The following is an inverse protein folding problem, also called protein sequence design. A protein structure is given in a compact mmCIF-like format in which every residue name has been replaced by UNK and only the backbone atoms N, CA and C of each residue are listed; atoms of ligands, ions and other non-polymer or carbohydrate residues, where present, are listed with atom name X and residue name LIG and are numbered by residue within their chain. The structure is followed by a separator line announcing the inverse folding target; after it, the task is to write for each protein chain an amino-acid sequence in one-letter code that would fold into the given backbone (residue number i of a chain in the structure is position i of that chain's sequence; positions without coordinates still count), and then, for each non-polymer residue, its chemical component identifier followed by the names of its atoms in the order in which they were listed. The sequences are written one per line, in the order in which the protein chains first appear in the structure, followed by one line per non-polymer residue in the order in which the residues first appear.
data_IF_334272880218
#
_entry.id   IF_334272880218
#
_cell.length_a   1.000
_cell.length_b   1.000
_cell.length_c   1.000
_cell.angle_alpha   90.00
_cell.angle_beta   90.00
_cell.angle_gamma   90.00
#
_symmetry.space_group_name_H-M   'P 1'
#
loop_
_entity.id
_entity.type
_entity.pdbx_description
1 polymer ?
#
# COMPACT_ATOMS: atom_id res chain seq x y z
N UNK A 1 -22.84 -25.20 -52.67
CA UNK A 1 -22.20 -25.59 -53.87
C UNK A 1 -22.43 -24.92 -55.40
N UNK A 2 -23.85 -24.52 -54.96
CA UNK A 2 -24.40 -24.02 -56.46
C UNK A 2 -24.39 -22.70 -56.54
N UNK A 3 -24.44 -21.78 -55.46
CA UNK A 3 -24.30 -20.15 -55.21
C UNK A 3 -22.70 -19.73 -55.60
N UNK A 4 -22.00 -20.52 -55.31
CA UNK A 4 -20.69 -20.02 -55.71
C UNK A 4 -20.12 -19.80 -57.33
N UNK A 5 -20.76 -21.19 -58.38
CA UNK A 5 -20.65 -21.22 -59.33
C UNK A 5 -21.55 -19.83 -60.54
N UNK A 6 -22.84 -20.06 -59.86
CA UNK A 6 -23.33 -18.82 -60.16
C UNK A 6 -23.11 -17.63 -60.20
N UNK A 7 -22.52 -17.53 -59.07
CA UNK A 7 -21.46 -15.95 -58.78
C UNK A 7 -20.25 -15.80 -59.64
N UNK A 8 -19.72 -17.04 -59.89
CA UNK A 8 -18.32 -16.88 -60.66
C UNK A 8 -18.88 -16.67 -62.36
N UNK A 9 -20.30 -16.92 -62.57
CA UNK A 9 -20.43 -16.87 -64.51
C UNK A 9 -21.02 -15.49 -64.11
N UNK A 10 -21.26 -14.89 -63.02
CA UNK A 10 -22.28 -13.52 -63.30
C UNK A 10 -20.85 -12.38 -63.39
N UNK A 11 -19.69 -12.90 -62.46
CA UNK A 11 -18.58 -12.26 -62.39
C UNK A 11 -17.88 -12.18 -63.60
N UNK A 12 -18.01 -12.95 -64.20
CA UNK A 12 -17.25 -13.51 -65.76
C UNK A 12 -17.71 -12.51 -66.59
N UNK A 13 -19.33 -12.80 -66.29
CA UNK A 13 -19.98 -11.92 -67.60
C UNK A 13 -19.84 -10.36 -67.50
N UNK A 14 -19.76 -10.24 -66.46
CA UNK A 14 -19.67 -8.13 -66.08
C UNK A 14 -18.01 -7.97 -66.29
N UNK A 15 -17.26 -8.86 -66.38
CA UNK A 15 -15.76 -8.82 -66.84
C UNK A 15 -15.68 -8.57 -68.15
N UNK A 16 -16.51 -9.40 -68.53
CA UNK A 16 -16.70 -9.22 -70.45
C UNK A 16 -17.24 -7.61 -70.89
N UNK A 17 -17.87 -8.02 -70.07
CA UNK A 17 -19.02 -6.13 -70.63
C UNK A 17 -17.89 -5.08 -70.08
N UNK A 18 -16.88 -5.11 -69.17
CA UNK A 18 -16.34 -4.10 -68.57
C UNK A 18 -15.29 -4.14 -70.08
N UNK A 19 -14.93 -4.73 -70.63
CA UNK A 19 -13.63 -5.25 -71.60
C UNK A 19 -14.40 -4.55 -72.65
N UNK A 20 -15.82 -4.93 -73.11
CA UNK A 20 -16.29 -4.27 -74.67
C UNK A 20 -16.32 -2.66 -73.91
N UNK A 21 -16.55 -2.87 -72.83
CA UNK A 21 -17.44 -0.96 -72.73
C UNK A 21 -15.89 0.04 -72.61
N UNK A 22 -14.79 -0.86 -72.70
CA UNK A 22 -13.58 0.00 -72.91
C UNK A 22 -13.28 0.05 -74.17
N UNK A 23 -12.91 -1.59 -75.08
CA UNK A 23 -13.08 -1.45 -76.48
C UNK A 23 -13.95 -0.82 -77.06
N UNK A 24 -14.94 -0.01 -77.06
CA UNK A 24 -15.57 0.56 -77.40
C UNK A 24 -15.38 2.21 -77.48
N UNK A 25 -14.39 2.30 -76.00
CA UNK A 25 -14.36 3.80 -75.73
C UNK A 25 -15.62 4.53 -74.75
N UNK A 26 -16.39 3.49 -74.53
CA UNK A 26 -17.65 4.18 -73.63
C UNK A 26 -16.96 4.20 -71.89
N UNK A 27 -16.32 4.79 -71.75
CA UNK A 27 -15.87 4.91 -70.17
C UNK A 27 -16.60 5.35 -68.78
N UNK A 28 -17.65 6.08 -69.36
CA UNK A 28 -18.60 5.89 -68.38
C UNK A 28 -19.73 5.06 -67.66
N UNK A 29 -19.95 3.79 -69.02
CA UNK A 29 -20.72 2.26 -68.66
C UNK A 29 -19.19 1.57 -67.95
N UNK A 30 -18.28 1.33 -68.45
CA UNK A 30 -17.18 1.16 -67.73
C UNK A 30 -17.04 1.10 -66.51
N UNK A 31 -17.30 2.46 -66.06
CA UNK A 31 -16.78 2.78 -64.57
C UNK A 31 -18.24 1.86 -63.94
N UNK A 32 -19.36 2.04 -64.30
CA UNK A 32 -20.73 1.49 -63.65
C UNK A 32 -20.44 -0.43 -63.28
N UNK A 33 -19.60 -0.40 -64.47
CA UNK A 33 -19.49 -2.43 -64.78
C UNK A 33 -18.57 -1.98 -63.29
N UNK A 34 -17.63 -1.72 -62.94
CA UNK A 34 -16.79 -1.94 -61.87
C UNK A 34 -17.16 -1.23 -60.86
N UNK A 35 -18.40 -0.51 -60.48
CA UNK A 35 -19.18 -0.20 -59.71
C UNK A 35 -20.09 -1.43 -59.06
N UNK A 36 -20.27 -1.95 -60.07
CA UNK A 36 -21.00 -3.37 -59.77
C UNK A 36 -20.07 -4.72 -59.18
N UNK A 37 -18.97 -4.63 -59.66
CA UNK A 37 -18.48 -5.34 -59.46
C UNK A 37 -17.56 -5.77 -58.05
N UNK A 38 -18.10 -3.95 -57.43
CA UNK A 38 -17.44 -3.94 -56.39
C UNK A 38 -18.12 -3.37 -55.31
N UNK A 39 -19.49 -3.81 -55.34
CA UNK A 39 -20.63 -3.55 -54.45
C UNK A 39 -20.38 -4.93 -53.20
N UNK A 40 -20.29 -6.30 -53.64
CA UNK A 40 -20.05 -6.92 -53.33
C UNK A 40 -19.07 -7.03 -52.15
N UNK A 41 -17.94 -7.06 -52.65
CA UNK A 41 -16.40 -6.92 -51.83
C UNK A 41 -17.27 -5.92 -50.46
N UNK A 42 -17.58 -4.37 -50.71
CA UNK A 42 -17.77 -3.77 -50.19
C UNK A 42 -18.45 -3.90 -48.66
N UNK A 43 -19.56 -4.26 -49.07
CA UNK A 43 -20.80 -5.41 -48.33
C UNK A 43 -19.91 -6.50 -47.26
N UNK A 44 -19.11 -7.33 -47.90
CA UNK A 44 -18.35 -8.02 -47.04
C UNK A 44 -17.91 -7.32 -46.20
N UNK A 45 -16.57 -6.44 -46.62
CA UNK A 45 -16.06 -5.62 -45.88
C UNK A 45 -16.78 -4.91 -44.15
N UNK A 46 -17.52 -4.34 -44.92
CA UNK A 46 -18.73 -4.03 -43.76
C UNK A 46 -19.16 -5.47 -42.89
N UNK A 47 -19.25 -6.29 -43.25
CA UNK A 47 -19.77 -7.47 -42.42
C UNK A 47 -18.46 -7.53 -41.59
N UNK A 48 -17.38 -8.29 -42.16
CA UNK A 48 -16.28 -8.15 -41.15
C UNK A 48 -15.40 -7.02 -40.47
N UNK A 49 -15.57 -5.66 -40.60
CA UNK A 49 -15.75 -5.03 -39.56
C UNK A 49 -17.08 -4.71 -38.84
N UNK A 50 -18.27 -5.33 -38.91
CA UNK A 50 -19.23 -5.38 -37.74
C UNK A 50 -18.79 -6.39 -37.18
N UNK A 51 -18.41 -7.49 -37.51
CA UNK A 51 -18.09 -8.72 -36.99
C UNK A 51 -16.60 -8.09 -35.59
N UNK A 52 -15.50 -7.78 -36.40
CA UNK A 52 -14.65 -7.39 -35.51
C UNK A 52 -15.33 -6.40 -34.09
N UNK A 53 -15.60 -5.14 -34.66
CA UNK A 53 -16.31 -4.25 -33.67
C UNK A 53 -16.95 -5.03 -33.05
N UNK A 54 -17.73 -5.64 -33.08
CA UNK A 54 -18.82 -6.85 -31.88
C UNK A 54 -17.84 -7.65 -31.58
N UNK A 55 -16.79 -8.29 -32.01
CA UNK A 55 -16.15 -8.87 -31.14
C UNK A 55 -15.17 -8.42 -29.94
N UNK A 56 -14.95 -7.32 -30.60
CA UNK A 56 -14.32 -6.06 -29.23
C UNK A 56 -14.54 -5.46 -28.51
N UNK A 57 -15.84 -5.36 -29.21
CA UNK A 57 -17.09 -4.73 -27.81
C UNK A 57 -18.01 -6.11 -26.76
N UNK A 58 -17.97 -7.22 -27.27
CA UNK A 58 -17.98 -8.61 -26.46
C UNK A 58 -16.90 -8.68 -25.64
N UNK A 59 -15.17 -8.74 -26.21
CA UNK A 59 -14.06 -8.51 -25.19
C UNK A 59 -13.89 -7.69 -24.14
N UNK A 60 -14.04 -6.06 -24.35
CA UNK A 60 -14.46 -5.28 -23.25
C UNK A 60 -15.55 -5.48 -22.68
N UNK A 61 -16.78 -6.06 -22.96
CA UNK A 61 -17.42 -6.06 -22.33
C UNK A 61 -17.21 -7.30 -21.25
N UNK A 62 -16.64 -8.64 -21.33
CA UNK A 62 -16.22 -9.76 -21.00
C UNK A 62 -15.23 -9.02 -19.49
N UNK A 63 -14.43 -8.42 -20.63
CA UNK A 63 -13.38 -7.61 -19.23
C UNK A 63 -13.98 -6.70 -18.27
N UNK A 64 -15.41 -5.75 -18.56
CA UNK A 64 -15.70 -4.94 -17.51
C UNK A 64 -16.52 -6.27 -16.41
N UNK A 65 -17.41 -6.93 -16.78
CA UNK A 65 -17.89 -7.97 -16.57
C UNK A 65 -16.91 -9.15 -15.32
N UNK A 66 -15.80 -8.91 -15.15
CA UNK A 66 -14.63 -9.39 -14.48
C UNK A 66 -15.00 -9.12 -12.98
N UNK A 67 -15.68 -9.68 -12.21
CA UNK A 67 -16.48 -8.87 -10.85
C UNK A 67 -15.45 -8.52 -10.08
N UNK A 68 -14.04 -9.82 -10.22
CA UNK A 68 -13.07 -9.39 -9.40
C UNK A 68 -12.64 -8.35 -9.38
N UNK A 69 -12.21 -7.37 -10.60
CA UNK A 69 -11.57 -6.35 -10.62
C UNK A 69 -12.71 -5.46 -10.26
N UNK A 70 -13.87 -5.00 -9.91
CA UNK A 70 -14.68 -4.47 -9.67
C UNK A 70 -14.64 -4.37 -7.87
N UNK A 71 -14.51 -6.20 -7.51
CA UNK A 71 -14.83 -6.49 -5.93
C UNK A 71 -13.03 -6.23 -5.32
N UNK A 72 -11.97 -6.04 -5.90
CA UNK A 72 -10.88 -5.39 -5.71
C UNK A 72 -10.45 -4.18 -5.35
N UNK A 73 -11.18 -3.23 -6.55
CA UNK A 73 -11.03 -1.72 -6.17
C UNK A 73 -11.94 -1.17 -5.21
N UNK A 74 -13.41 -1.82 -5.27
CA UNK A 74 -14.44 -1.07 -4.56
C UNK A 74 -14.30 -1.85 -3.23
N UNK A 75 -13.47 -3.07 -2.51
CA UNK A 75 -13.61 -3.77 -1.04
C UNK A 75 -12.16 -3.91 -1.00
N UNK A 76 -11.45 -4.86 -1.79
CA UNK A 76 -10.25 -5.07 -1.06
C UNK A 76 -9.24 -3.96 -0.60
N UNK A 77 -8.52 -3.31 -1.85
CA UNK A 77 -7.70 -1.81 -1.64
C UNK A 77 -8.27 -0.44 -0.26
N UNK A 78 -9.55 -0.83 -0.45
CA UNK A 78 -10.24 0.26 0.54
C UNK A 78 -9.42 -0.26 2.12
N UNK A 79 -10.03 -1.75 2.28
CA UNK A 79 -9.96 -2.68 3.46
C UNK A 79 -8.42 -2.32 3.89
N UNK A 80 -7.59 -2.73 2.98
CA UNK A 80 -6.26 -2.80 2.67
C UNK A 80 -5.74 -1.75 3.69
N UNK A 81 -6.04 -0.43 2.71
CA UNK A 81 -5.37 0.83 3.39
C UNK A 81 -6.45 0.85 4.36
N UNK A 82 -6.99 1.06 5.33
CA UNK A 82 -7.92 1.11 6.39
C UNK A 82 -6.92 0.43 7.31
N UNK A 83 -6.84 -0.52 7.08
CA UNK A 83 -5.42 -1.62 8.08
C UNK A 83 -4.31 -1.05 7.71
N UNK A 84 -4.03 -0.26 7.05
CA UNK A 84 -2.47 0.11 6.98
C UNK A 84 -2.30 1.00 7.68
N UNK A 85 -3.91 2.26 7.36
CA UNK A 85 -3.67 3.38 7.75
C UNK A 85 -3.77 3.23 9.65
N UNK A 86 -4.26 2.14 9.98
CA UNK A 86 -5.03 1.79 11.52
C UNK A 86 -3.03 1.19 11.99
N UNK A 87 -2.75 0.53 11.09
CA UNK A 87 -1.50 0.37 11.76
C UNK A 87 -0.22 1.50 11.71
N UNK A 88 -0.22 2.17 10.67
CA UNK A 88 0.69 3.36 10.90
C UNK A 88 -0.04 4.18 12.39
N UNK A 89 -1.08 4.61 12.57
CA UNK A 89 -1.75 5.18 13.73
C UNK A 89 -1.43 4.76 15.03
N UNK A 90 -1.47 3.57 14.68
CA UNK A 90 -1.35 2.65 16.23
C UNK A 90 0.37 2.62 16.55
N UNK A 91 1.51 2.62 15.68
CA UNK A 91 2.62 2.76 15.57
C UNK A 91 2.76 4.27 16.10
N UNK A 92 2.58 4.90 15.52
CA UNK A 92 2.72 6.30 15.70
C UNK A 92 2.16 6.79 17.26
N UNK A 93 1.15 6.45 18.01
CA UNK A 93 0.78 6.13 19.47
C UNK A 93 1.81 5.27 19.91
N UNK A 94 2.09 3.59 20.16
CA UNK A 94 2.79 3.51 20.67
C UNK A 94 4.52 4.31 20.56
N UNK A 95 4.94 4.56 19.91
CA UNK A 95 6.52 5.36 20.00
C UNK A 95 6.35 6.22 20.57
N UNK A 96 4.88 7.57 20.59
CA UNK A 96 4.84 8.81 21.34
C UNK A 96 4.65 8.45 22.96
N UNK A 97 3.85 7.50 23.08
CA UNK A 97 4.41 6.78 24.81
C UNK A 97 5.69 6.26 25.37
N UNK A 98 6.28 5.46 24.29
CA UNK A 98 8.10 5.28 24.30
C UNK A 98 8.40 6.59 24.60
N UNK A 99 8.40 7.23 24.09
CA UNK A 99 9.30 8.84 23.98
C UNK A 99 8.59 9.23 25.44
N UNK A 100 7.96 9.56 25.41
CA UNK A 100 7.25 10.42 26.34
C UNK A 100 7.66 9.23 28.14
N UNK A 101 7.55 8.42 28.13
CA UNK A 101 8.35 7.67 28.99
C UNK A 101 9.53 7.63 29.51
N UNK A 102 10.60 7.46 28.34
CA UNK A 102 11.69 7.85 28.17
C UNK A 102 12.14 9.32 28.57
N UNK A 103 11.31 10.50 28.20
CA UNK A 103 11.74 11.78 28.33
C UNK A 103 11.67 12.25 30.15
N UNK A 104 10.69 11.50 30.54
CA UNK A 104 10.38 11.26 32.28
C UNK A 104 11.06 10.45 32.80
N UNK A 105 11.58 9.02 32.31
CA UNK A 105 12.64 8.16 32.90
C UNK A 105 13.95 8.40 33.21
N UNK A 106 14.57 9.18 31.90
CA UNK A 106 16.12 9.52 32.04
C UNK A 106 16.35 9.97 32.86
N UNK A 107 15.58 11.53 33.15
CA UNK A 107 16.36 12.42 34.34
C UNK A 107 16.22 11.75 35.61
N UNK A 108 15.24 10.75 36.18
CA UNK A 108 15.36 10.47 37.27
C UNK A 108 16.31 9.53 36.95
N UNK A 109 16.94 8.59 36.52
CA UNK A 109 17.94 7.85 36.14
C UNK A 109 19.14 8.74 36.19
N UNK A 110 19.35 9.36 35.54
CA UNK A 110 20.48 10.70 35.99
C UNK A 110 20.44 10.73 36.96
N UNK A 111 19.83 11.18 37.78
CA UNK A 111 19.41 11.83 39.00
C UNK A 111 19.86 11.11 39.92
N UNK A 112 19.32 9.63 40.00
CA UNK A 112 19.99 8.70 40.88
C UNK A 112 21.14 8.29 40.58
N UNK A 113 21.69 8.53 39.74
CA UNK A 113 23.39 8.07 39.53
C UNK A 113 24.43 8.54 39.84
N UNK A 114 23.90 10.69 39.72
CA UNK A 114 24.79 11.47 40.27
C UNK A 114 24.85 11.41 42.01
N UNK A 115 23.58 10.79 42.62
CA UNK A 115 23.69 11.04 43.93
C UNK A 115 24.13 10.21 44.53
N UNK A 116 24.03 8.95 43.74
CA UNK A 116 25.15 7.60 44.30
C UNK A 116 26.85 7.61 43.97
N UNK A 117 27.05 8.37 43.38
CA UNK A 117 27.95 8.61 43.22
C UNK A 117 28.72 9.24 44.35
N UNK A 118 27.99 10.92 44.78
CA UNK A 118 28.60 11.81 45.81
C UNK A 118 28.56 10.59 46.97
N UNK A 119 27.57 10.26 47.11
CA UNK A 119 27.08 9.21 48.51
C UNK A 119 28.19 7.82 48.39
N UNK A 120 29.13 7.53 47.35
CA UNK A 120 29.81 6.16 46.99
C UNK A 120 31.56 6.95 47.42
N UNK A 121 31.92 8.49 47.13
CA UNK A 121 33.16 9.21 47.21
C UNK A 121 32.69 9.48 49.36
N UNK A 122 31.56 10.13 49.34
CA UNK A 122 31.68 10.05 50.81
C UNK A 122 32.07 8.81 51.69
N UNK A 123 31.10 7.63 51.21
CA UNK A 123 31.56 6.45 51.92
C UNK A 123 32.93 5.81 51.74
N UNK A 124 33.50 6.35 51.16
CA UNK A 124 34.74 5.76 50.79
C UNK A 124 35.80 6.78 51.68
N UNK A 125 35.93 7.96 51.77
CA UNK A 125 36.53 9.00 52.73
C UNK A 125 35.95 8.29 54.47
N UNK A 126 34.81 8.01 54.44
CA UNK A 126 34.67 7.45 55.56
C UNK A 126 35.09 6.60 56.43
N UNK A 127 35.53 5.45 55.02
CA UNK A 127 35.92 3.62 55.12
C UNK A 127 37.97 4.24 55.32
N UNK A 128 37.58 5.41 55.06
CA UNK A 128 39.40 5.65 55.12
C UNK A 128 39.46 6.74 56.24
N UNK A 129 38.93 6.61 57.26
CA UNK A 129 38.60 7.74 58.39
C UNK A 129 39.06 8.98 58.34
N UNK A 130 39.14 9.67 57.32
CA UNK A 130 38.85 10.90 56.83
C UNK A 130 37.71 12.15 56.86
N UNK A 131 36.87 11.24 57.62
CA UNK A 131 35.23 12.23 57.53
C UNK A 131 35.84 12.69 58.78
N UNK A 132 35.10 14.02 59.46
CA UNK A 132 35.12 14.34 60.71
C UNK A 132 33.49 14.04 61.40
N UNK A 133 33.61 14.29 62.64
CA UNK A 133 32.16 13.83 63.27
C UNK A 133 30.65 14.86 62.85
N UNK A 134 30.96 16.20 62.28
CA UNK A 134 29.98 16.72 61.69
C UNK A 134 30.02 16.20 60.11
N UNK A 135 30.99 15.89 59.09
CA UNK A 135 30.61 15.48 58.11
C UNK A 135 29.66 14.14 57.82
N UNK A 136 29.84 13.67 59.39
CA UNK A 136 29.79 12.19 59.10
C UNK A 136 28.01 11.96 59.54
N UNK A 137 27.53 13.34 60.73
CA UNK A 137 25.88 13.57 60.36
C UNK A 137 25.81 13.98 59.44
N UNK A 138 25.95 14.71 58.49
CA UNK A 138 25.82 15.58 57.43
C UNK A 138 25.67 13.99 56.39
N UNK A 139 26.41 13.82 55.96
CA UNK A 139 26.39 12.36 55.32
C UNK A 139 25.42 10.73 55.93
N UNK A 140 25.20 11.00 57.12
CA UNK A 140 23.79 9.94 57.83
C UNK A 140 22.58 10.75 57.31
N UNK A 141 22.05 12.09 57.37
CA UNK A 141 21.20 12.65 56.58
C UNK A 141 20.80 12.39 55.20
N UNK A 142 21.82 12.57 54.21
CA UNK A 142 22.30 12.05 53.43
C UNK A 142 21.63 10.73 52.39
N UNK A 143 22.29 10.04 53.12
CA UNK A 143 21.98 8.31 53.31
C UNK A 143 20.19 8.20 52.98
N UNK A 144 19.92 8.80 54.52
CA UNK A 144 17.96 8.78 54.83
C UNK A 144 17.45 9.38 53.65
N UNK A 145 17.44 10.77 53.27
CA UNK A 145 17.46 10.93 51.88
C UNK A 145 17.38 10.44 50.61
N UNK A 146 18.61 10.33 50.07
CA UNK A 146 18.38 8.90 49.27
C UNK A 146 18.02 7.90 49.99
N UNK A 147 18.01 7.39 50.34
CA UNK A 147 17.13 5.52 50.56
C UNK A 147 15.33 6.15 50.07
N UNK A 148 15.60 7.17 51.40
CA UNK A 148 13.64 7.40 50.97
C UNK A 148 13.19 7.82 49.08
N UNK A 149 14.17 8.70 48.72
CA UNK A 149 13.67 9.25 47.28
C UNK A 149 14.15 7.94 46.27
N UNK A 150 14.69 7.21 46.51
CA UNK A 150 15.63 6.10 45.65
C UNK A 150 14.51 5.00 45.62
N UNK A 151 13.56 4.69 46.60
CA UNK A 151 12.12 4.22 46.46
C UNK A 151 11.30 4.65 45.96
N UNK A 152 11.02 5.90 46.12
CA UNK A 152 10.19 6.43 44.93
C UNK A 152 10.11 6.96 43.40
N UNK A 153 11.87 7.23 43.28
CA UNK A 153 12.08 7.21 41.54
C UNK A 153 12.16 6.20 40.86
N UNK A 154 12.47 4.80 41.54
CA UNK A 154 13.01 3.27 41.31
C UNK A 154 10.84 2.55 40.66
N UNK A 155 10.59 2.91 41.99
CA UNK A 155 9.04 2.62 41.39
C UNK A 155 8.46 3.36 40.54
N UNK A 156 8.86 5.08 40.26
CA UNK A 156 8.26 5.47 39.23
C UNK A 156 8.97 5.14 38.02
N UNK A 157 9.92 5.06 37.95
CA UNK A 157 10.84 4.17 36.72
C UNK A 157 10.32 3.28 36.05
N UNK A 158 9.72 2.13 37.35
CA UNK A 158 9.13 0.88 36.83
C UNK A 158 7.67 1.21 36.62
N UNK A 159 7.13 1.82 36.89
CA UNK A 159 5.62 2.72 36.02
C UNK A 159 6.14 2.51 34.81
N UNK A 160 6.96 3.47 34.45
CA UNK A 160 7.15 4.55 33.08
C UNK A 160 7.78 3.08 32.31
N UNK A 161 8.23 2.17 32.53
CA UNK A 161 8.68 0.85 31.61
C UNK A 161 7.84 -0.16 31.51
N UNK A 162 6.46 -0.34 32.45
CA UNK A 162 5.15 -0.47 32.30
C UNK A 162 4.55 -0.27 31.39
N UNK A 163 4.34 1.37 31.57
CA UNK A 163 3.76 2.09 30.57
C UNK A 163 4.02 1.63 28.90
N UNK A 164 5.69 1.41 28.63
CA UNK A 164 6.05 1.37 27.43
C UNK A 164 5.94 -0.35 27.37
N UNK A 165 5.91 -1.24 27.84
CA UNK A 165 5.57 -2.47 27.62
C UNK A 165 3.90 -2.45 27.22
N UNK A 166 2.88 -2.04 28.07
CA UNK A 166 1.91 -1.88 27.29
C UNK A 166 1.53 -1.16 26.41
N UNK A 167 1.80 -0.35 25.90
CA UNK A 167 2.26 0.34 24.53
C UNK A 167 2.80 -0.24 23.19
N UNK A 168 3.35 -1.64 23.61
CA UNK A 168 4.39 -2.51 22.69
C UNK A 168 2.70 -3.76 22.86
N UNK A 169 2.60 -4.18 23.40
CA UNK A 169 1.93 -5.59 23.80
C UNK A 169 0.55 -5.32 22.60
N UNK A 170 -0.01 -3.87 22.37
CA UNK A 170 -0.82 -3.55 21.31
C UNK A 170 -0.65 -3.80 20.09
N UNK A 171 0.56 -4.39 19.42
CA UNK A 171 0.76 -4.62 18.51
C UNK A 171 0.97 -6.04 18.21
N UNK A 172 1.29 -6.79 19.33
CA UNK A 172 1.46 -8.16 19.15
C UNK A 172 -0.19 -8.93 18.99
N UNK A 173 -1.18 -8.62 19.94
CA UNK A 173 -1.87 -9.26 20.17
C UNK A 173 -3.30 -9.10 18.97
N UNK A 174 -2.88 -8.08 17.78
CA UNK A 174 -3.77 -7.57 16.92
C UNK A 174 -3.09 -7.90 15.40
N UNK A 175 -1.73 -8.51 15.61
CA UNK A 175 -1.07 -9.15 14.53
C UNK A 175 -1.33 -10.43 14.33
N UNK A 176 -2.07 -10.98 15.70
CA UNK A 176 -2.05 -12.93 15.29
C UNK A 176 -4.02 -12.71 14.98
N UNK A 177 -4.52 -12.03 14.76
CA UNK A 177 -5.90 -12.13 14.51
C UNK A 177 -6.77 -11.91 13.09
N UNK A 178 -5.56 -11.29 12.54
CA UNK A 178 -5.78 -11.02 11.20
C UNK A 178 -4.75 -12.46 10.12
N UNK A 179 -4.69 -13.28 10.66
CA UNK A 179 -4.45 -14.55 9.61
C UNK A 179 -5.15 -15.48 9.17
#
# INVERSE_FOLDING_TARGET
MDNDEESKAFELSLARQLVEHLEAGHGDRAAEVVRQLRIPYERELFEELGKLTRDLHEALNSFRGDSRLVELTRDEIPDAKERLDYVVTMTEQATHRTLNALDEGMPIAESLHARLLELTDTWNRFRQRELSVDEFREFARALDVFFAASGEETERLRSLMSEVMMAQDFQDLRGCRQK
#
